data_IF_162992348882
#
_entry.id   IF_162992348882
#
_cell.length_a   1.000
_cell.length_b   1.000
_cell.length_c   1.000
_cell.angle_alpha   90.00
_cell.angle_beta   90.00
_cell.angle_gamma   90.00
#
_symmetry.space_group_name_H-M   'P 1'
#
loop_
_entity.id
_entity.type
_entity.pdbx_description
1 polymer ?
#
# COMPACT_ATOMS: atom_id res chain seq x y z
N UNK A 1 55.42 29.74 6.92
CA UNK A 1 55.33 28.30 7.10
C UNK A 1 54.18 28.33 8.28
N UNK A 2 53.20 27.74 7.60
CA UNK A 2 52.28 26.85 8.14
C UNK A 2 51.76 27.44 9.77
N UNK A 3 50.43 27.79 9.89
CA UNK A 3 49.04 26.86 9.80
C UNK A 3 48.84 27.19 11.07
N UNK A 4 47.46 27.43 11.82
CA UNK A 4 46.35 27.08 12.47
C UNK A 4 46.77 26.14 13.71
N UNK A 5 45.89 26.17 14.75
CA UNK A 5 44.31 25.98 14.62
C UNK A 5 43.48 26.45 16.22
N UNK A 6 42.74 27.43 15.73
CA UNK A 6 41.97 27.89 17.15
C UNK A 6 40.88 27.00 17.12
N UNK A 7 40.40 25.92 17.65
CA UNK A 7 39.05 25.34 17.78
C UNK A 7 37.99 25.90 18.62
N UNK A 8 36.85 26.49 18.17
CA UNK A 8 35.90 27.60 18.85
C UNK A 8 34.70 26.33 18.21
N UNK A 9 33.26 25.89 19.51
CA UNK A 9 32.14 25.82 18.78
C UNK A 9 31.18 26.36 17.73
N UNK A 10 30.85 25.97 17.01
CA UNK A 10 30.03 26.08 16.09
C UNK A 10 27.95 25.57 17.23
N UNK A 11 27.55 26.44 17.79
CA UNK A 11 25.65 26.63 18.06
C UNK A 11 25.43 26.55 16.47
N UNK A 12 25.15 25.67 15.57
CA UNK A 12 23.96 25.87 14.51
C UNK A 12 22.63 26.09 14.74
N UNK A 13 22.35 27.34 14.56
CA UNK A 13 21.10 28.17 14.78
C UNK A 13 20.04 27.57 13.45
N UNK A 14 19.43 27.14 13.82
CA UNK A 14 18.24 27.14 13.30
C UNK A 14 17.29 28.24 12.70
N UNK A 15 17.70 28.64 11.21
CA UNK A 15 17.45 29.53 10.79
C UNK A 15 15.44 29.38 10.65
N UNK A 16 14.73 29.42 11.02
CA UNK A 16 12.96 29.71 10.85
C UNK A 16 13.35 31.01 10.14
N UNK A 17 13.54 30.73 8.43
CA UNK A 17 13.41 32.17 7.97
C UNK A 17 11.77 31.69 7.63
N UNK A 18 10.66 32.99 8.72
CA UNK A 18 9.49 33.60 8.06
C UNK A 18 9.46 34.62 7.37
N UNK A 19 9.15 34.46 6.06
CA UNK A 19 8.92 35.36 5.40
C UNK A 19 7.13 35.12 5.41
N UNK A 20 6.63 36.62 5.96
CA UNK A 20 5.46 36.51 5.88
C UNK A 20 4.71 37.02 4.05
N UNK A 21 3.77 36.09 3.94
CA UNK A 21 2.77 36.12 2.66
C UNK A 21 2.48 37.20 1.74
N UNK A 22 2.70 37.07 0.59
CA UNK A 22 1.81 37.65 -0.52
C UNK A 22 0.04 37.08 -0.40
N UNK A 23 -0.13 38.04 -0.55
CA UNK A 23 -1.28 37.41 -1.30
C UNK A 23 -2.02 36.55 -2.22
N UNK A 24 -2.12 34.79 -1.58
CA UNK A 24 -2.63 34.47 -2.50
C UNK A 24 -2.47 32.81 -1.90
N UNK A 25 -3.27 31.54 -1.70
CA UNK A 25 -3.52 30.84 -1.62
C UNK A 25 -1.71 30.15 -0.94
N UNK A 26 -1.62 29.44 0.08
CA UNK A 26 -0.43 29.02 0.56
C UNK A 26 0.21 28.19 -0.34
N UNK A 27 1.75 28.18 -0.44
CA UNK A 27 2.14 27.33 -1.66
C UNK A 27 2.10 25.75 -1.37
N UNK A 28 1.70 25.18 -2.11
CA UNK A 28 1.24 23.35 -1.92
C UNK A 28 2.83 23.06 -1.57
N UNK A 29 2.08 21.88 -0.30
CA UNK A 29 3.00 21.04 0.55
C UNK A 29 3.56 19.72 -0.91
N UNK A 30 4.82 19.82 -0.59
CA UNK A 30 5.78 18.80 -1.36
C UNK A 30 5.66 17.91 -0.32
N UNK A 31 5.07 16.68 -1.04
CA UNK A 31 4.83 15.17 -0.66
C UNK A 31 5.83 14.02 -0.45
N UNK A 32 6.16 14.20 -1.53
CA UNK A 32 7.02 13.27 -2.13
C UNK A 32 7.91 13.23 -3.61
N UNK A 33 9.51 12.76 -3.98
CA UNK A 33 10.14 12.82 -4.92
C UNK A 33 10.21 11.72 -5.46
N UNK A 34 10.01 11.61 -6.76
CA UNK A 34 10.54 10.17 -7.76
C UNK A 34 11.40 10.72 -8.73
N UNK A 35 12.24 10.40 -8.31
CA UNK A 35 13.43 9.79 -9.21
C UNK A 35 12.88 8.75 -10.20
N UNK A 36 12.90 9.23 -11.72
CA UNK A 36 12.64 8.37 -12.49
C UNK A 36 14.31 8.42 -12.91
N UNK A 37 14.34 7.85 -14.23
CA UNK A 37 15.63 7.48 -14.80
C UNK A 37 15.33 8.77 -16.23
N UNK A 38 14.54 9.50 -15.78
CA UNK A 38 14.16 10.36 -16.95
C UNK A 38 14.48 11.93 -15.78
N UNK A 39 13.04 12.84 -16.13
CA UNK A 39 12.82 13.80 -15.11
C UNK A 39 12.16 13.14 -13.92
N UNK A 40 12.71 14.13 -13.27
CA UNK A 40 12.40 13.86 -11.74
C UNK A 40 11.14 14.67 -11.60
N UNK A 41 10.05 13.92 -10.69
CA UNK A 41 8.44 14.18 -10.16
C UNK A 41 8.75 14.41 -9.01
N UNK A 42 7.40 15.56 -8.57
CA UNK A 42 7.18 15.84 -7.34
C UNK A 42 5.84 15.89 -7.12
N UNK A 43 5.28 15.24 -6.32
CA UNK A 43 3.89 14.93 -5.74
C UNK A 43 3.96 16.59 -4.69
N UNK A 44 2.72 17.18 -5.47
CA UNK A 44 2.45 18.33 -4.64
C UNK A 44 0.62 18.24 -4.29
N UNK A 45 0.94 18.92 -2.94
CA UNK A 45 -0.91 18.86 -2.50
C UNK A 45 -0.96 20.23 -2.03
N UNK A 46 -2.55 20.62 -2.20
CA UNK A 46 -3.07 21.53 -2.00
C UNK A 46 -3.31 21.68 -0.37
N UNK A 47 -4.17 22.41 0.50
CA UNK A 47 -4.91 22.40 1.45
C UNK A 47 -5.79 21.62 1.30
N UNK A 48 -6.95 21.70 0.39
CA UNK A 48 -7.84 20.67 -0.31
C UNK A 48 -7.91 18.91 -0.20
N UNK A 49 -6.63 18.80 -0.36
CA UNK A 49 -6.17 17.46 -0.14
C UNK A 49 -6.17 16.58 -2.04
N UNK A 50 -6.05 18.11 -2.96
CA UNK A 50 -5.70 17.87 -4.43
C UNK A 50 -4.06 17.42 -4.19
N UNK A 51 -3.94 16.25 -5.06
CA UNK A 51 -2.72 15.90 -5.04
C UNK A 51 -2.05 15.37 -6.67
N UNK A 52 -1.08 15.67 -6.75
CA UNK A 52 -0.39 15.22 -8.75
C UNK A 52 0.91 15.23 -8.35
N UNK A 53 1.26 14.67 -9.26
CA UNK A 53 3.03 14.75 -9.32
C UNK A 53 2.99 15.36 -11.07
N UNK A 54 4.22 16.70 -10.63
CA UNK A 54 4.41 17.34 -11.68
C UNK A 54 5.68 17.64 -11.67
N UNK A 55 6.40 17.72 -13.05
CA UNK A 55 7.70 17.80 -13.47
C UNK A 55 8.22 19.45 -12.95
N UNK A 56 9.82 19.41 -12.75
CA UNK A 56 10.13 21.31 -12.94
C UNK A 56 9.79 21.86 -14.52
N UNK A 57 9.57 22.88 -14.15
CA UNK A 57 8.50 23.79 -15.58
C UNK A 57 7.35 23.80 -15.88
N UNK A 58 6.23 22.68 -15.31
CA UNK A 58 5.03 22.57 -14.97
C UNK A 58 4.84 23.36 -14.00
N UNK A 59 3.18 23.35 -13.79
CA UNK A 59 2.47 24.19 -12.76
C UNK A 59 1.19 23.06 -11.90
N UNK A 60 1.53 23.35 -10.63
CA UNK A 60 0.48 23.25 -9.87
C UNK A 60 -0.47 24.08 -9.14
N UNK A 61 -2.15 24.22 -9.65
CA UNK A 61 -2.48 25.28 -8.60
C UNK A 61 -2.25 26.73 -9.36
N UNK A 62 -1.30 27.18 -9.76
CA UNK A 62 -0.73 28.41 -10.56
C UNK A 62 0.68 28.73 -9.81
N UNK A 63 0.82 27.86 -8.99
CA UNK A 63 2.59 27.64 -8.51
C UNK A 63 3.40 27.15 -10.06
N UNK A 64 4.35 27.74 -10.08
CA UNK A 64 5.45 26.59 -11.52
C UNK A 64 6.35 26.38 -10.49
N UNK A 65 7.00 24.95 -10.84
CA UNK A 65 7.80 24.39 -10.20
C UNK A 65 8.94 25.14 -10.98
N UNK A 66 10.25 25.75 -10.12
CA UNK A 66 11.22 26.38 -11.17
C UNK A 66 12.51 25.51 -11.30
N UNK A 67 12.75 25.04 -9.94
CA UNK A 67 14.27 24.14 -9.52
C UNK A 67 13.96 23.33 -8.73
N UNK A 68 14.67 22.27 -8.58
CA UNK A 68 15.00 21.33 -7.80
C UNK A 68 16.35 21.15 -7.18
N UNK A 69 16.65 21.65 -6.09
CA UNK A 69 18.04 21.14 -5.28
C UNK A 69 18.04 20.10 -4.68
N UNK A 70 18.32 18.65 -5.08
CA UNK A 70 18.85 17.64 -4.64
C UNK A 70 19.28 17.45 -3.63
N UNK A 71 20.48 18.41 -3.15
CA UNK A 71 21.57 18.89 -2.08
C UNK A 71 21.06 18.95 -0.85
N UNK A 72 20.20 20.03 -1.00
CA UNK A 72 19.07 20.62 -0.01
C UNK A 72 17.88 20.00 0.25
N UNK A 73 17.44 19.28 -1.08
CA UNK A 73 15.75 18.49 -0.79
C UNK A 73 14.17 19.87 -0.93
N UNK A 74 14.97 20.42 -1.88
CA UNK A 74 14.18 21.51 -1.49
C UNK A 74 13.65 22.09 -3.34
N UNK A 75 12.39 22.24 -3.30
CA UNK A 75 11.53 22.33 -4.34
C UNK A 75 11.17 24.12 -4.16
N UNK A 76 11.96 24.97 -5.45
CA UNK A 76 11.42 25.74 -5.84
C UNK A 76 10.32 26.32 -6.22
N UNK A 77 9.26 27.17 -6.03
CA UNK A 77 7.98 27.36 -6.26
C UNK A 77 7.87 29.07 -6.65
N UNK A 78 7.12 28.96 -8.28
CA UNK A 78 7.29 30.39 -8.23
C UNK A 78 5.44 30.53 -8.27
N UNK A 79 4.62 32.02 -8.05
CA UNK A 79 3.44 32.52 -8.61
C UNK A 79 3.04 33.58 -8.13
N UNK A 80 3.11 34.61 -9.12
CA UNK A 80 2.47 35.61 -9.67
C UNK A 80 3.79 36.59 -9.05
N UNK A 81 4.84 36.18 -9.20
CA UNK A 81 6.56 36.74 -8.60
C UNK A 81 6.60 36.81 -7.53
N UNK A 82 6.27 35.83 -6.81
CA UNK A 82 6.69 35.70 -5.12
C UNK A 82 7.26 33.89 -5.24
N UNK A 83 8.89 34.02 -4.98
CA UNK A 83 9.03 32.90 -5.38
C UNK A 83 9.46 32.12 -3.48
N UNK A 84 8.58 30.92 -3.80
CA UNK A 84 8.65 29.97 -2.27
C UNK A 84 9.44 28.86 -2.26
N UNK A 85 10.16 28.48 -1.23
CA UNK A 85 10.74 26.84 -1.07
C UNK A 85 9.89 26.20 -0.27
N UNK A 86 9.56 25.21 -0.47
CA UNK A 86 9.53 23.90 0.05
C UNK A 86 10.11 22.58 0.07
N UNK A 87 10.22 22.34 0.84
CA UNK A 87 10.82 20.78 1.11
C UNK A 87 9.82 19.90 1.63
N UNK A 88 9.96 18.87 1.46
CA UNK A 88 9.64 17.44 1.58
C UNK A 88 8.85 17.29 2.71
N UNK A 89 7.42 17.94 3.22
CA UNK A 89 6.74 18.24 4.14
C UNK A 89 6.72 16.40 5.12
N UNK A 90 7.96 15.60 5.03
CA UNK A 90 8.35 14.68 5.16
C UNK A 90 8.02 13.39 4.48
N UNK A 91 8.58 13.15 3.12
CA UNK A 91 8.87 12.06 2.66
C UNK A 91 10.31 11.71 2.40
N UNK A 92 11.29 12.33 3.31
CA UNK A 92 12.71 11.57 3.76
C UNK A 92 12.38 10.55 4.92
N UNK A 93 11.64 10.16 4.55
CA UNK A 93 12.19 8.81 5.62
C UNK A 93 14.16 8.97 5.51
N UNK A 94 14.18 9.76 6.92
CA UNK A 94 15.48 9.46 7.09
C UNK A 94 15.66 8.12 7.48
N UNK A 95 17.21 7.43 6.85
CA UNK A 95 17.58 6.38 7.09
C UNK A 95 17.72 6.45 8.90
N UNK A 96 16.70 6.05 9.50
CA UNK A 96 16.17 6.10 10.75
C UNK A 96 17.21 6.56 12.09
N UNK A 97 16.70 6.79 12.63
CA UNK A 97 17.23 6.82 14.34
C UNK A 97 17.46 5.16 14.06
N UNK A 98 16.73 4.39 13.81
CA UNK A 98 16.49 2.79 14.43
C UNK A 98 15.95 2.86 14.88
N UNK A 99 14.99 3.67 15.49
CA UNK A 99 13.95 4.02 16.72
C UNK A 99 12.26 2.62 16.19
N UNK A 100 12.55 1.74 16.88
CA UNK A 100 11.41 0.72 16.85
C UNK A 100 10.02 1.28 16.86
N UNK A 101 9.28 1.21 15.64
CA UNK A 101 8.03 1.47 15.80
C UNK A 101 7.18 1.20 16.94
N UNK A 102 5.96 2.19 17.11
CA UNK A 102 4.96 1.85 18.09
C UNK A 102 3.92 1.23 17.97
N UNK A 103 3.15 0.24 18.72
CA UNK A 103 2.14 -0.05 18.03
C UNK A 103 0.77 0.83 18.32
N UNK A 104 0.82 1.93 18.12
CA UNK A 104 -0.06 3.24 18.27
C UNK A 104 0.59 4.05 16.88
N UNK A 105 1.66 3.42 16.20
CA UNK A 105 1.59 4.22 14.75
C UNK A 105 1.63 2.55 13.49
N UNK A 106 1.73 1.58 14.15
CA UNK A 106 0.99 0.74 13.23
C UNK A 106 -0.41 0.27 13.70
N UNK A 107 -1.35 0.37 14.49
CA UNK A 107 -2.40 0.85 14.45
C UNK A 107 -3.39 1.59 13.48
N UNK A 108 -2.73 2.71 13.59
CA UNK A 108 -2.91 3.40 12.68
C UNK A 108 -2.67 3.59 10.88
N UNK A 109 -1.68 3.03 10.72
CA UNK A 109 -1.41 2.22 9.40
C UNK A 109 -2.08 1.34 8.93
N UNK A 110 -2.57 0.01 9.94
CA UNK A 110 -3.83 -0.88 9.97
C UNK A 110 -5.42 0.00 9.69
N UNK A 111 -5.65 0.87 9.99
CA UNK A 111 -6.84 1.98 9.71
C UNK A 111 -6.80 2.82 8.59
N UNK A 112 -5.75 3.49 7.77
CA UNK A 112 -5.00 3.97 6.66
C UNK A 112 -5.86 2.63 5.80
N UNK A 113 -5.58 1.55 5.87
CA UNK A 113 -5.18 0.78 5.22
C UNK A 113 -6.48 -0.08 5.43
N UNK A 114 -7.31 0.53 5.66
CA UNK A 114 -9.00 -0.06 5.86
C UNK A 114 -9.14 -1.73 6.44
N UNK A 115 -8.05 -2.03 7.25
CA UNK A 115 -7.83 -3.84 7.17
C UNK A 115 -8.91 -4.56 8.20
N UNK A 116 -10.12 -3.95 8.51
CA UNK A 116 -10.97 -4.23 9.00
C UNK A 116 -11.87 -4.78 8.23
N UNK A 117 -12.46 -3.21 7.31
CA UNK A 117 -13.27 -3.77 6.36
C UNK A 117 -12.56 -4.27 5.05
N UNK A 118 -11.13 -4.94 4.79
CA UNK A 118 -10.48 -5.50 4.05
C UNK A 118 -11.06 -6.95 4.20
N UNK A 119 -10.65 -7.36 5.60
CA UNK A 119 -10.96 -8.78 6.23
C UNK A 119 -11.92 -8.98 6.43
N UNK A 120 -13.68 -7.84 6.50
CA UNK A 120 -14.48 -8.48 6.96
C UNK A 120 -15.49 -8.65 5.09
N UNK A 121 -14.84 -7.95 4.16
CA UNK A 121 -15.16 -8.01 2.65
C UNK A 121 -14.41 -9.59 2.47
N UNK A 122 -13.29 -10.15 2.16
CA UNK A 122 -12.38 -11.33 2.78
C UNK A 122 -13.50 -12.42 3.13
N UNK A 123 -13.89 -12.08 4.51
CA UNK A 123 -14.66 -13.24 4.72
C UNK A 123 -15.85 -13.39 4.28
N UNK A 124 -16.70 -12.23 4.16
CA UNK A 124 -18.10 -12.51 3.23
C UNK A 124 -17.83 -13.36 1.97
N UNK A 125 -17.06 -12.61 1.00
CA UNK A 125 -16.50 -13.48 0.05
C UNK A 125 -16.41 -14.82 0.39
N UNK A 126 -15.50 -15.33 1.03
CA UNK A 126 -15.25 -16.72 1.75
C UNK A 126 -16.42 -17.21 1.99
N UNK A 127 -17.33 -16.55 2.67
CA UNK A 127 -18.74 -17.16 2.80
C UNK A 127 -19.67 -17.27 2.13
N UNK A 128 -19.64 -16.97 0.93
CA UNK A 128 -20.31 -16.70 0.13
C UNK A 128 -19.97 -18.16 -1.31
N UNK A 129 -18.15 -18.01 -1.24
CA UNK A 129 -18.28 -19.32 -1.99
C UNK A 129 -17.95 -20.92 -0.94
N UNK A 130 -18.09 -20.56 0.49
CA UNK A 130 -18.48 -22.01 0.95
C UNK A 130 -19.39 -22.30 1.33
N UNK A 131 -20.73 -21.36 1.28
CA UNK A 131 -22.60 -21.79 0.92
C UNK A 131 -22.59 -22.31 -0.46
N UNK A 132 -21.94 -21.70 -1.57
CA UNK A 132 -22.05 -22.32 -2.76
C UNK A 132 -21.48 -23.49 -3.16
N UNK A 133 -20.77 -23.70 -2.23
CA UNK A 133 -19.51 -25.03 -2.18
C UNK A 133 -20.59 -26.35 -1.47
N UNK A 134 -21.05 -25.94 -0.19
CA UNK A 134 -21.59 -26.73 0.10
C UNK A 134 -22.97 -27.27 -0.60
N UNK A 135 -23.94 -26.28 -1.23
CA UNK A 135 -25.26 -26.32 -1.41
C UNK A 135 -25.07 -27.60 -2.77
N UNK A 136 -23.68 -27.53 -3.88
CA UNK A 136 -23.45 -28.16 -4.93
C UNK A 136 -22.73 -29.61 -4.68
N UNK A 137 -22.40 -29.58 -3.54
CA UNK A 137 -22.13 -31.03 -3.06
C UNK A 137 -23.08 -31.49 -2.77
N UNK A 138 -23.97 -31.07 -1.94
CA UNK A 138 -25.19 -31.83 -1.60
C UNK A 138 -26.25 -32.31 -2.89
N UNK A 139 -26.04 -31.34 -3.71
CA UNK A 139 -26.95 -31.78 -5.09
C UNK A 139 -26.36 -32.80 -5.67
N UNK A 140 -24.90 -32.59 -5.90
CA UNK A 140 -24.48 -33.52 -6.49
C UNK A 140 -24.37 -35.12 -5.59
N UNK A 141 -24.74 -35.24 -4.22
CA UNK A 141 -25.56 -36.39 -4.14
C UNK A 141 -26.80 -36.85 -3.86
N UNK A 142 -27.53 -36.03 -5.01
CA UNK A 142 -28.47 -36.63 -5.27
C UNK A 142 -29.62 -35.68 -4.05
N UNK A 143 -29.44 -35.03 -3.40
CA UNK A 143 -30.48 -34.38 -2.31
C UNK A 143 -30.99 -33.73 -3.15
N UNK A 144 -32.80 -33.57 -3.20
CA UNK A 144 -33.13 -32.63 -3.33
C UNK A 144 -33.23 -31.17 -2.98
N UNK A 145 -33.35 -29.88 -4.10
CA UNK A 145 -33.08 -28.44 -4.22
C UNK A 145 -33.35 -28.02 -2.53
N UNK A 146 -34.49 -27.94 -2.33
CA UNK A 146 -35.50 -28.02 -0.46
C UNK A 146 -34.23 -28.36 0.22
N UNK A 147 -34.10 -29.52 0.25
CA UNK A 147 -33.41 -30.17 1.57
C UNK A 147 -32.00 -29.85 1.63
N UNK A 148 -31.15 -29.95 0.57
CA UNK A 148 -29.92 -29.29 0.05
C UNK A 148 -29.88 -27.84 0.47
N UNK A 149 -30.59 -26.71 0.32
CA UNK A 149 -30.84 -25.58 1.24
C UNK A 149 -30.90 -25.49 2.36
N UNK A 150 -31.64 -26.42 2.62
CA UNK A 150 -31.54 -26.75 4.46
C UNK A 150 -30.94 -26.94 5.05
N UNK A 151 -29.98 -28.31 4.69
CA UNK A 151 -28.94 -28.56 4.85
C UNK A 151 -27.52 -27.26 5.00
N UNK A 152 -27.47 -26.59 3.66
CA UNK A 152 -26.73 -25.50 3.39
C UNK A 152 -26.34 -24.69 4.33
N UNK A 153 -27.52 -24.46 4.64
CA UNK A 153 -28.01 -23.50 5.83
C UNK A 153 -27.88 -23.70 6.99
N UNK A 154 -27.70 -24.91 7.32
CA UNK A 154 -27.27 -25.57 8.50
C UNK A 154 -26.02 -25.32 8.90
N UNK A 155 -25.26 -25.93 7.70
CA UNK A 155 -23.67 -25.71 7.84
C UNK A 155 -23.44 -24.27 7.76
N UNK A 156 -24.00 -23.37 6.98
CA UNK A 156 -23.54 -22.28 7.05
C UNK A 156 -23.44 -21.49 8.28
N UNK A 157 -24.30 -21.56 9.27
CA UNK A 157 -24.97 -21.26 10.45
C UNK A 157 -23.29 -21.47 11.23
N UNK A 158 -22.53 -22.97 11.38
CA UNK A 158 -21.49 -23.69 12.05
C UNK A 158 -20.32 -22.67 11.40
N UNK A 159 -20.63 -22.36 9.67
CA UNK A 159 -19.38 -21.68 9.76
C UNK A 159 -19.47 -19.99 10.34
N UNK A 160 -20.90 -19.39 10.17
CA UNK A 160 -20.48 -17.93 10.52
C UNK A 160 -20.37 -17.97 12.18
N UNK A 161 -20.85 -18.75 12.84
CA UNK A 161 -19.79 -18.66 14.62
C UNK A 161 -18.62 -18.84 14.31
N UNK A 162 -17.82 -19.39 13.98
CA UNK A 162 -16.11 -19.87 12.98
C UNK A 162 -15.50 -18.70 13.26
N UNK A 163 -16.76 -18.03 12.21
CA UNK A 163 -16.09 -16.36 11.81
C UNK A 163 -16.23 -15.63 13.06
N UNK A 164 -17.57 -15.53 13.63
CA UNK A 164 -17.59 -14.89 14.05
C UNK A 164 -17.01 -14.29 15.27
N UNK A 165 -16.37 -15.68 15.83
CA UNK A 165 -15.15 -15.49 16.79
C UNK A 165 -13.55 -15.54 16.62
N UNK A 166 -13.54 -15.50 14.99
CA UNK A 166 -12.27 -15.06 14.57
C UNK A 166 -11.60 -13.59 15.28
N UNK A 167 -12.68 -12.99 16.07
CA UNK A 167 -12.00 -11.38 16.69
C UNK A 167 -11.22 -10.98 16.06
N UNK A 168 -11.94 -10.10 14.62
CA UNK A 168 -11.06 -9.33 14.10
C UNK A 168 -10.37 -8.09 14.12
N UNK A 169 -10.72 -7.67 15.40
CA UNK A 169 -10.10 -6.56 16.27
C UNK A 169 -9.18 -6.83 16.90
N UNK A 170 -9.04 -8.09 17.48
CA UNK A 170 -7.90 -8.67 18.08
C UNK A 170 -7.48 -9.07 16.93
N UNK A 171 -6.96 -9.68 16.16
CA UNK A 171 -6.45 -10.06 15.00
C UNK A 171 -5.71 -8.65 14.62
N UNK A 172 -6.22 -7.40 13.99
CA UNK A 172 -5.68 -6.13 14.02
C UNK A 172 -4.45 -5.89 15.13
N UNK A 173 -5.18 -6.38 16.26
CA UNK A 173 -4.02 -5.74 17.15
C UNK A 173 -2.82 -6.28 17.44
N UNK A 174 -3.12 -7.87 17.07
CA UNK A 174 -1.52 -8.56 17.17
C UNK A 174 -0.91 -8.60 15.61
N UNK A 175 -1.53 -8.05 14.33
CA UNK A 175 -1.41 -7.70 13.00
C UNK A 175 -0.34 -6.29 13.36
N UNK A 176 -1.17 -5.07 13.80
CA UNK A 176 0.13 -4.27 14.41
C UNK A 176 0.95 -4.38 15.03
N UNK A 177 0.71 -5.37 16.02
CA UNK A 177 2.41 -5.83 17.21
C UNK A 177 3.14 -6.47 15.99
N UNK A 178 3.03 -7.30 15.36
CA UNK A 178 3.94 -7.83 13.93
C UNK A 178 4.70 -6.80 13.34
N UNK A 179 3.80 -5.26 12.74
CA UNK A 179 4.15 -4.37 11.73
C UNK A 179 5.35 -3.49 12.85
N UNK A 180 4.44 -2.90 14.28
CA UNK A 180 5.40 -2.44 14.90
C UNK A 180 7.24 -3.00 15.20
N UNK A 181 6.98 -4.48 15.51
CA UNK A 181 8.44 -5.24 15.51
C UNK A 181 9.09 -5.55 14.10
N UNK A 182 8.68 -5.33 13.17
CA UNK A 182 9.52 -5.64 11.98
C UNK A 182 9.30 -4.03 11.68
N UNK A 183 9.14 -3.22 11.70
CA UNK A 183 9.32 -2.15 10.80
C UNK A 183 9.93 -1.19 11.68
N UNK A 184 10.69 0.00 11.76
CA UNK A 184 11.08 0.95 12.09
C UNK A 184 9.85 1.89 11.89
N UNK A 185 10.31 2.88 12.70
CA UNK A 185 8.85 4.35 13.05
C UNK A 185 8.80 4.80 11.70
N UNK A 186 10.26 5.14 11.12
CA UNK A 186 10.48 5.94 9.66
C UNK A 186 9.88 4.83 8.51
N UNK A 187 9.98 3.86 8.64
CA UNK A 187 9.13 2.88 7.74
C UNK A 187 7.46 2.45 7.60
N UNK A 188 6.98 2.72 9.42
CA UNK A 188 5.93 2.85 9.30
C UNK A 188 5.30 4.29 9.12
N UNK A 189 5.79 4.65 9.11
CA UNK A 189 5.60 6.67 9.08
C UNK A 189 5.34 7.08 7.10
N UNK A 190 6.35 5.95 6.60
CA UNK A 190 6.17 6.56 4.80
C UNK A 190 5.35 5.60 4.43
N UNK A 191 4.74 4.67 5.28
CA UNK A 191 3.54 3.46 4.75
C UNK A 191 2.34 3.96 4.74
N UNK A 192 2.60 4.78 6.17
CA UNK A 192 0.87 5.72 6.31
C UNK A 192 1.04 7.09 5.56
N UNK A 193 1.75 7.67 4.92
CA UNK A 193 2.08 8.90 3.91
C UNK A 193 1.71 8.30 2.52
N UNK A 194 1.80 7.64 2.22
CA UNK A 194 1.46 7.02 0.78
C UNK A 194 0.24 6.16 0.81
N UNK A 195 -0.45 5.63 1.78
CA UNK A 195 -2.03 4.90 1.97
C UNK A 195 -2.81 6.15 2.52
N UNK A 196 -2.37 7.18 2.77
CA UNK A 196 -3.37 8.65 2.75
C UNK A 196 -3.34 8.90 1.24
N UNK A 197 -2.74 8.99 0.64
CA UNK A 197 -2.60 9.46 -0.60
C UNK A 197 -4.11 9.12 -1.91
N UNK A 198 -4.52 9.74 -2.60
CA UNK A 198 -5.37 9.20 -3.22
C UNK A 198 -4.67 7.93 -4.54
N UNK A 199 -3.49 7.97 -4.62
CA UNK A 199 -3.19 6.68 -5.78
C UNK A 199 -2.81 5.69 -4.48
N UNK A 200 -2.44 5.75 -3.35
CA UNK A 200 -2.48 4.72 -1.96
C UNK A 200 -3.72 3.99 -1.80
N UNK A 201 -4.58 4.82 -1.63
CA UNK A 201 -6.05 4.53 -1.31
C UNK A 201 -6.80 3.86 -3.31
N UNK A 202 -6.73 3.85 -4.19
CA UNK A 202 -6.89 3.81 -5.64
C UNK A 202 -5.98 2.15 -5.33
N UNK A 203 -4.57 2.38 -4.59
CA UNK A 203 -3.95 0.42 -4.68
C UNK A 203 -4.80 -0.50 -4.08
N UNK A 204 -5.07 -0.24 -2.79
CA UNK A 204 -5.96 -0.33 -1.84
C UNK A 204 -7.26 -1.45 -2.41
N UNK A 205 -8.14 -0.26 -3.41
CA UNK A 205 -9.39 -0.62 -3.88
C UNK A 205 -9.07 -1.50 -4.93
N UNK A 206 -7.91 -1.48 -5.48
CA UNK A 206 -7.84 -1.84 -6.93
C UNK A 206 -6.82 -3.58 -6.89
N UNK A 207 -6.60 -4.02 -5.14
CA UNK A 207 -6.18 -5.10 -4.98
C UNK A 207 -6.51 -5.85 -5.70
N UNK A 208 -8.16 -6.25 -5.18
CA UNK A 208 -9.26 -7.67 -5.19
C UNK A 208 -9.24 -7.33 -6.86
N UNK A 209 -9.69 -6.56 -7.80
CA UNK A 209 -9.84 -6.83 -8.79
C UNK A 209 -8.17 -7.44 -9.70
N UNK A 210 -6.93 -7.45 -9.20
CA UNK A 210 -5.71 -7.33 -9.84
C UNK A 210 -5.86 -8.96 -9.57
N UNK A 211 -5.92 -9.08 -8.17
CA UNK A 211 -6.25 -10.74 -7.93
C UNK A 211 -7.06 -11.39 -9.23
N UNK A 212 -8.64 -11.04 -9.21
CA UNK A 212 -9.45 -11.70 -10.47
C UNK A 212 -8.68 -11.67 -11.83
N UNK A 213 -8.04 -10.57 -12.18
CA UNK A 213 -7.10 -10.64 -13.55
C UNK A 213 -6.35 -11.99 -13.34
N UNK A 214 -5.47 -11.78 -12.25
CA UNK A 214 -4.04 -13.11 -12.88
C UNK A 214 -4.99 -14.32 -12.80
N UNK A 215 -6.00 -14.32 -12.16
CA UNK A 215 -7.03 -16.06 -12.30
C UNK A 215 -7.08 -16.09 -13.38
N UNK A 216 -8.07 -15.09 -14.50
CA UNK A 216 -8.51 -15.07 -15.77
C UNK A 216 -6.82 -15.22 -16.84
N UNK A 217 -5.75 -14.82 -16.41
CA UNK A 217 -4.81 -15.02 -16.64
C UNK A 217 -4.23 -16.21 -16.85
N UNK A 218 -4.45 -16.64 -15.79
CA UNK A 218 -3.50 -17.82 -15.45
C UNK A 218 -4.21 -19.24 -15.98
N UNK A 219 -5.64 -19.28 -16.18
CA UNK A 219 -6.56 -20.40 -16.27
C UNK A 219 -5.73 -20.75 -17.38
N UNK A 220 -5.98 -19.87 -18.83
CA UNK A 220 -5.34 -20.78 -20.31
C UNK A 220 -3.95 -21.23 -20.02
N UNK A 221 -3.35 -20.38 -19.32
CA UNK A 221 -1.97 -21.11 -19.74
C UNK A 221 -1.57 -22.54 -18.85
N UNK A 222 -2.49 -22.96 -17.86
CA UNK A 222 -2.55 -23.65 -17.39
C UNK A 222 -3.30 -24.79 -18.16
N UNK A 223 -4.45 -24.75 -19.25
CA UNK A 223 -4.92 -25.20 -20.08
C UNK A 223 -3.80 -25.51 -21.10
N UNK A 224 -3.55 -24.79 -21.43
CA UNK A 224 -2.54 -24.89 -22.97
C UNK A 224 -1.17 -26.00 -21.85
N UNK A 225 -1.04 -25.89 -21.22
CA UNK A 225 0.21 -27.06 -20.39
C UNK A 225 -0.45 -28.45 -20.26
N UNK A 226 -1.80 -28.46 -20.35
CA UNK A 226 -2.34 -29.69 -19.60
C UNK A 226 -1.99 -31.12 -20.58
N UNK A 227 -1.95 -30.88 -21.88
CA UNK A 227 -1.86 -31.96 -22.91
C UNK A 227 -0.03 -32.11 -22.66
N UNK A 228 1.27 -30.84 -22.25
CA UNK A 228 2.41 -31.68 -21.75
C UNK A 228 2.49 -32.66 -20.40
N UNK A 229 1.44 -32.45 -19.51
CA UNK A 229 1.79 -32.50 -18.10
C UNK A 229 1.20 -33.90 -17.98
N UNK A 230 -0.29 -34.22 -19.26
CA UNK A 230 -0.22 -35.66 -19.40
C UNK A 230 0.47 -36.76 -20.43
N UNK A 231 1.11 -36.13 -21.39
CA UNK A 231 2.14 -37.16 -21.90
C UNK A 231 3.59 -37.15 -21.09
N UNK A 232 4.13 -36.39 -19.99
CA UNK A 232 4.69 -36.55 -19.02
C UNK A 232 4.34 -37.74 -18.03
N UNK A 233 3.31 -37.48 -17.19
CA UNK A 233 2.82 -38.72 -16.78
C UNK A 233 2.63 -39.81 -17.22
N UNK A 234 2.52 -40.25 -18.70
CA UNK A 234 2.17 -41.55 -19.13
C UNK A 234 3.21 -41.83 -19.50
N UNK A 235 4.53 -41.01 -19.96
CA UNK A 235 5.97 -41.43 -19.58
C UNK A 235 6.19 -42.55 -18.61
N UNK A 236 6.25 -41.54 -17.36
CA UNK A 236 6.32 -41.76 -15.82
C UNK A 236 5.64 -43.08 -15.13
N UNK A 237 4.88 -43.22 -15.45
CA UNK A 237 3.62 -44.96 -15.48
C UNK A 237 4.41 -45.65 -16.43
N UNK A 238 5.20 -45.48 -17.89
CA UNK A 238 5.22 -46.44 -18.59
C UNK A 238 6.50 -47.23 -18.17
N UNK A 239 7.82 -46.05 -17.95
CA UNK A 239 8.87 -46.37 -17.38
C UNK A 239 8.84 -46.79 -16.00
N UNK A 240 7.74 -46.67 -14.79
CA UNK A 240 7.91 -47.55 -13.80
C UNK A 240 7.31 -48.65 -13.90
N UNK A 241 6.74 -49.17 -14.80
CA UNK A 241 6.08 -50.12 -15.15
C UNK A 241 7.39 -50.97 -16.25
N UNK A 242 8.73 -50.56 -16.65
CA UNK A 242 9.13 -51.21 -17.55
C UNK A 242 10.37 -51.15 -16.29
N UNK A 243 10.50 -51.72 -15.09
CA UNK A 243 11.47 -51.90 -14.07
C UNK A 243 11.64 -52.86 -13.28
N UNK A 244 10.43 -54.00 -13.72
CA UNK A 244 10.49 -55.38 -13.37
C UNK A 244 10.87 -56.26 -14.73
#
# INVERSE_FOLDING_TARGET
>A
MKKMLRLLALLATLAAASFASAAGAPPPALRGVLMTGGEPLFSLSDTDGESKWVAVGKTFNGWKLDSWDATSGTLTLTKDGATEKVSLESATVAAGSGEKATLAEATALMDQMRFEEMIAKSLEQQRAVLGKMFLQMLQQQGMKDAEAQKMADMQMKLVNILFDEMDIKGMKGDIATAYSDLFTKDQLQGLSVFYSTPTGQAFIDKQPELGARMQEVMMPRMMKAMPKVQAAAAEMIRDAGNKD
#
